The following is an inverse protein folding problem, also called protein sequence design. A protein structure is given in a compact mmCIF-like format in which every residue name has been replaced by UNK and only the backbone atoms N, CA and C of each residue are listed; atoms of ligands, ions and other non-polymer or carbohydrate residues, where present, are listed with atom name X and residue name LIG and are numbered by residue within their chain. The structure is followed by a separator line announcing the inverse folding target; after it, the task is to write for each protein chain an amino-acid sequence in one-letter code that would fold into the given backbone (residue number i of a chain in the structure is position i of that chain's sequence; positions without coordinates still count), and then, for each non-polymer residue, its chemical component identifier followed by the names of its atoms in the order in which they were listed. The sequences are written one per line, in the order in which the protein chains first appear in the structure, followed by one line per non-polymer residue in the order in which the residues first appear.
data_IF_567351966584
#
_entry.id   IF_567351966584
#
_cell.length_a   1.000
_cell.length_b   1.000
_cell.length_c   1.000
_cell.angle_alpha   90.00
_cell.angle_beta   90.00
_cell.angle_gamma   90.00
#
_symmetry.space_group_name_H-M   'P 1'
#
loop_
_entity.id
_entity.type
_entity.pdbx_description
1 polymer ?
#
# COMPACT_ATOMS: atom_id res chain seq x y z
N UNK A 1 -25.08 -21.43 -6.65
CA UNK A 1 -25.34 -20.47 -5.34
C UNK A 1 -23.71 -19.82 -5.28
N UNK A 2 -23.46 -18.40 -6.00
CA UNK A 2 -21.66 -17.93 -6.01
C UNK A 2 -21.87 -17.18 -4.67
N UNK A 3 -20.64 -18.07 -4.07
CA UNK A 3 -19.94 -16.49 -2.72
C UNK A 3 -19.31 -16.06 -3.79
N UNK A 4 -19.36 -14.45 -4.04
CA UNK A 4 -18.37 -13.69 -4.02
C UNK A 4 -17.12 -13.55 -3.23
N UNK A 5 -16.32 -13.61 -3.26
CA UNK A 5 -14.93 -13.62 -2.05
C UNK A 5 -14.73 -12.05 -2.12
N UNK A 6 -14.44 -11.11 -1.39
CA UNK A 6 -14.02 -9.96 -1.35
C UNK A 6 -12.88 -9.95 -1.35
N UNK A 7 -12.20 -8.86 -2.48
CA UNK A 7 -10.34 -9.05 -2.89
C UNK A 7 -9.72 -8.54 -2.05
N UNK A 8 -10.27 -7.77 -1.09
CA UNK A 8 -9.37 -7.05 -0.05
C UNK A 8 -9.17 -7.31 1.18
N UNK A 9 -8.56 -8.61 1.53
CA UNK A 9 -8.40 -8.96 2.80
C UNK A 9 -7.12 -9.16 3.00
N UNK A 10 -6.21 -9.52 3.27
CA UNK A 10 -4.88 -9.90 3.09
C UNK A 10 -3.60 -8.77 3.27
N UNK A 11 -3.30 -7.93 3.81
CA UNK A 11 -2.62 -7.32 3.51
C UNK A 11 -1.76 -7.56 5.15
N UNK A 12 -0.79 -8.64 4.96
CA UNK A 12 0.07 -8.24 6.70
C UNK A 12 1.35 -7.62 6.44
N UNK A 13 0.69 -5.66 6.58
CA UNK A 13 1.58 -4.92 7.07
C UNK A 13 2.45 -5.64 8.34
N UNK A 14 3.99 -5.43 8.18
CA UNK A 14 4.62 -5.55 9.40
C UNK A 14 4.32 -5.27 10.43
N UNK A 15 4.17 -6.32 11.43
CA UNK A 15 3.88 -6.12 12.53
C UNK A 15 4.35 -5.23 13.41
N UNK A 16 4.37 -4.06 13.64
CA UNK A 16 4.80 -2.84 14.15
C UNK A 16 4.24 -3.42 15.61
N UNK A 17 5.05 -4.14 16.75
CA UNK A 17 5.17 -4.85 17.90
C UNK A 17 6.42 -3.74 18.25
N UNK A 18 5.91 -2.44 18.93
CA UNK A 18 6.73 -1.36 19.98
C UNK A 18 6.07 -0.19 19.98
N UNK A 19 5.47 -0.38 21.19
CA UNK A 19 4.17 0.64 21.86
C UNK A 19 5.72 1.44 22.93
N UNK A 20 5.87 2.54 21.92
CA UNK A 20 6.83 3.75 22.74
C UNK A 20 6.20 5.07 22.88
N UNK A 21 5.10 4.70 23.81
CA UNK A 21 4.36 5.92 24.32
C UNK A 21 4.64 6.21 25.88
N UNK A 22 5.33 5.47 26.49
CA UNK A 22 6.04 5.36 27.55
C UNK A 22 7.43 5.75 28.53
N UNK A 23 7.57 6.87 27.91
CA UNK A 23 8.72 8.13 27.82
C UNK A 23 8.03 9.03 29.07
N UNK A 24 7.39 8.56 30.13
CA UNK A 24 7.40 9.89 31.54
C UNK A 24 8.56 10.76 31.36
N UNK A 25 8.61 12.05 32.17
CA UNK A 25 9.60 12.86 32.04
C UNK A 25 10.74 12.33 33.19
N UNK A 26 10.58 11.50 34.13
CA UNK A 26 11.41 11.29 35.07
C UNK A 26 12.50 9.84 34.93
N UNK A 27 13.57 10.49 34.38
CA UNK A 27 14.30 8.97 34.83
C UNK A 27 14.82 7.90 35.87
N UNK A 28 14.36 6.74 36.21
CA UNK A 28 15.44 5.83 36.73
C UNK A 28 15.40 4.89 35.86
N UNK A 29 17.56 4.52 35.33
CA UNK A 29 17.73 3.02 34.89
C UNK A 29 17.69 2.18 36.50
N UNK A 30 16.93 1.24 36.26
CA UNK A 30 17.02 -0.25 36.72
C UNK A 30 17.31 -1.29 36.24
N UNK A 31 17.90 -2.03 36.29
CA UNK A 31 18.73 -3.19 35.23
C UNK A 31 17.98 -4.14 36.49
N UNK A 32 17.46 -5.36 36.17
CA UNK A 32 16.92 -6.92 36.60
C UNK A 32 17.10 -7.96 35.46
N UNK A 33 18.07 -8.52 36.08
CA UNK A 33 18.44 -10.18 35.66
C UNK A 33 17.60 -11.25 35.73
N UNK A 34 17.60 -12.44 34.84
CA UNK A 34 15.89 -13.35 35.24
C UNK A 34 16.41 -14.15 36.29
N UNK A 35 15.27 -14.94 36.53
CA UNK A 35 15.33 -15.69 37.43
C UNK A 35 14.16 -17.03 37.74
N UNK A 36 13.92 -18.08 37.81
CA UNK A 36 13.11 -19.38 37.21
C UNK A 36 12.01 -19.87 37.79
N UNK A 37 11.44 -20.00 36.77
CA UNK A 37 10.30 -21.34 37.15
C UNK A 37 9.68 -21.75 38.35
N UNK A 38 8.71 -22.07 38.53
CA UNK A 38 7.62 -23.11 39.06
C UNK A 38 6.41 -22.99 38.80
N UNK A 39 5.93 -24.65 38.05
CA UNK A 39 4.56 -24.59 37.69
C UNK A 39 3.41 -24.91 39.07
N UNK A 40 2.13 -24.93 38.32
CA UNK A 40 1.06 -25.46 39.08
C UNK A 40 -0.52 -25.31 37.78
N UNK A 41 -0.07 -26.68 37.10
CA UNK A 41 -1.35 -27.10 36.64
C UNK A 41 -2.71 -27.00 37.31
N UNK A 42 -3.71 -26.69 37.76
CA UNK A 42 -5.30 -26.38 38.43
C UNK A 42 -6.15 -26.10 37.32
N UNK A 43 -6.57 -27.32 36.73
CA UNK A 43 -7.56 -27.78 35.56
C UNK A 43 -9.42 -27.40 35.95
N UNK A 44 -9.57 -27.23 34.77
CA UNK A 44 -11.31 -26.79 34.90
C UNK A 44 -12.41 -25.36 35.50
N UNK A 45 -12.43 -24.80 34.29
CA UNK A 45 -13.52 -23.83 33.93
C UNK A 45 -13.28 -23.43 32.56
N UNK A 46 -14.31 -23.91 31.93
CA UNK A 46 -14.23 -23.83 30.66
C UNK A 46 -15.89 -23.29 29.99
N UNK A 47 -16.40 -22.32 31.06
CA UNK A 47 -16.81 -21.21 29.98
C UNK A 47 -16.21 -21.02 28.91
N UNK A 48 -16.77 -21.99 28.08
CA UNK A 48 -17.44 -21.30 26.22
C UNK A 48 -17.43 -19.86 26.59
N UNK A 49 -16.93 -19.03 26.26
CA UNK A 49 -16.96 -17.83 26.44
C UNK A 49 -17.33 -17.76 24.69
N UNK A 50 -18.47 -17.76 24.39
CA UNK A 50 -19.00 -17.74 23.03
C UNK A 50 -18.92 -16.23 22.35
N UNK A 51 -17.52 -16.19 21.74
CA UNK A 51 -17.21 -14.75 21.06
C UNK A 51 -18.59 -14.66 20.29
N UNK A 52 -19.29 -13.95 20.88
CA UNK A 52 -20.87 -13.25 20.11
C UNK A 52 -20.33 -12.27 19.12
N UNK A 53 -20.04 -13.29 18.04
CA UNK A 53 -19.88 -11.93 16.99
C UNK A 53 -20.46 -11.05 16.68
N UNK A 54 -19.76 -9.95 16.77
CA UNK A 54 -20.42 -8.31 16.80
C UNK A 54 -21.44 -8.43 15.75
N UNK A 55 -22.28 -7.82 16.05
CA UNK A 55 -24.01 -7.65 15.44
C UNK A 55 -23.06 -6.90 13.73
N UNK A 56 -23.34 -7.16 12.46
CA UNK A 56 -22.47 -6.34 11.06
C UNK A 56 -23.17 -5.15 11.24
N UNK A 57 -22.20 -4.43 10.79
CA UNK A 57 -22.44 -3.15 10.60
C UNK A 57 -23.90 -2.93 10.04
N UNK A 58 -24.42 -1.59 9.92
CA UNK A 58 -25.69 -1.36 9.92
C UNK A 58 -26.03 -1.10 8.27
N UNK A 59 -26.97 -2.04 7.57
CA UNK A 59 -27.08 -1.91 5.72
C UNK A 59 -26.98 -0.61 5.54
N UNK A 60 -26.33 0.00 4.98
CA UNK A 60 -26.86 1.70 4.49
C UNK A 60 -27.56 1.86 2.94
N UNK A 61 -27.33 1.04 2.41
CA UNK A 61 -28.43 0.58 0.76
C UNK A 61 -27.69 1.66 -0.05
N UNK A 62 -28.62 1.61 -1.20
CA UNK A 62 -28.06 2.32 -2.73
C UNK A 62 -27.89 3.69 -2.38
N UNK A 63 -28.89 3.95 -1.14
CA UNK A 63 -29.12 5.84 -1.37
C UNK A 63 -29.23 6.19 0.11
N UNK A 64 -27.71 6.51 0.74
CA UNK A 64 -28.00 6.69 2.51
C UNK A 64 -28.30 7.91 2.15
N UNK A 65 -28.40 8.81 3.66
CA UNK A 65 -28.27 9.96 3.96
C UNK A 65 -28.11 10.29 5.27
N UNK A 66 -27.54 11.50 5.57
CA UNK A 66 -27.12 12.12 6.98
C UNK A 66 -27.65 10.92 8.29
N UNK A 67 -28.93 10.78 7.61
CA UNK A 67 -29.48 10.03 9.09
C UNK A 67 -28.98 8.36 9.61
N UNK A 68 -28.64 7.87 8.49
CA UNK A 68 -27.95 6.72 8.04
C UNK A 68 -26.81 6.57 8.50
N UNK A 69 -25.94 8.01 7.76
CA UNK A 69 -24.72 8.38 8.60
C UNK A 69 -24.19 8.24 10.17
N UNK A 70 -25.62 8.96 11.21
CA UNK A 70 -25.64 8.95 12.12
C UNK A 70 -25.96 7.84 13.25
N UNK A 71 -26.83 7.06 13.05
CA UNK A 71 -27.19 5.98 12.83
C UNK A 71 -25.95 4.80 13.05
N UNK A 72 -25.00 4.61 11.92
CA UNK A 72 -23.86 4.37 12.29
C UNK A 72 -22.41 4.63 12.92
N UNK A 73 -22.78 5.80 13.21
CA UNK A 73 -21.96 6.57 14.69
C UNK A 73 -22.30 5.96 15.48
N UNK A 74 -23.69 5.77 16.15
CA UNK A 74 -23.99 5.40 16.53
C UNK A 74 -23.76 4.24 17.18
N UNK A 75 -23.90 3.31 16.37
CA UNK A 75 -23.59 1.85 16.17
C UNK A 75 -22.02 1.51 16.39
N UNK A 76 -21.04 2.09 15.42
CA UNK A 76 -19.77 1.54 15.81
C UNK A 76 -19.20 2.72 17.37
N UNK A 77 -19.48 3.82 17.87
CA UNK A 77 -19.68 3.83 19.03
C UNK A 77 -19.88 3.28 20.57
N UNK A 78 -20.98 2.00 20.28
CA UNK A 78 -21.32 1.29 21.06
C UNK A 78 -21.02 -0.31 21.07
N UNK A 79 -20.03 -0.20 19.57
CA UNK A 79 -19.32 -1.42 19.36
C UNK A 79 -18.20 -1.90 20.47
N UNK A 80 -18.47 -2.89 20.53
CA UNK A 80 -17.13 -3.88 21.08
C UNK A 80 -15.86 -3.93 19.99
N UNK A 81 -16.07 -4.15 19.36
CA UNK A 81 -14.92 -3.99 17.73
C UNK A 81 -15.25 -2.67 16.85
N UNK A 82 -14.83 -1.79 17.24
CA UNK A 82 -14.65 -0.58 16.14
C UNK A 82 -13.85 -0.83 14.92
N UNK A 83 -13.20 -1.94 14.58
CA UNK A 83 -12.84 -1.70 13.24
C UNK A 83 -13.17 -1.62 11.79
N UNK A 84 -13.18 -0.86 10.91
CA UNK A 84 -13.79 -0.95 9.94
C UNK A 84 -14.83 -0.05 9.93
N UNK A 85 -14.89 0.71 11.32
CA UNK A 85 -15.93 2.19 11.30
C UNK A 85 -15.34 2.93 10.54
N UNK A 86 -14.31 3.58 10.14
CA UNK A 86 -14.10 4.37 9.44
C UNK A 86 -14.25 4.43 7.90
N UNK A 87 -13.94 3.13 7.52
CA UNK A 87 -14.18 2.41 6.18
C UNK A 87 -15.48 2.50 5.95
N UNK A 88 -16.27 2.01 6.87
CA UNK A 88 -17.78 1.96 6.71
C UNK A 88 -18.54 3.52 6.66
N UNK A 89 -18.31 4.22 7.09
CA UNK A 89 -18.31 5.71 7.23
C UNK A 89 -18.15 6.37 6.03
N UNK A 90 -16.56 6.52 5.40
CA UNK A 90 -16.49 6.72 4.53
C UNK A 90 -17.26 5.98 2.86
N UNK A 91 -17.30 4.78 3.10
CA UNK A 91 -18.01 3.98 1.64
C UNK A 91 -19.67 4.42 1.72
N UNK A 92 -20.41 4.93 3.01
CA UNK A 92 -21.52 5.47 2.99
C UNK A 92 -21.70 7.06 2.77
N UNK A 93 -20.89 7.61 3.13
CA UNK A 93 -20.61 9.25 2.33
C UNK A 93 -20.58 9.10 1.16
N UNK A 94 -19.72 8.10 0.44
CA UNK A 94 -19.59 7.91 -1.04
C UNK A 94 -20.30 7.54 -2.07
N UNK A 95 -21.46 6.48 -1.00
CA UNK A 95 -22.58 6.32 -1.62
C UNK A 95 -23.33 7.56 -1.27
N UNK A 96 -23.86 8.24 -0.80
CA UNK A 96 -24.82 9.23 -0.28
C UNK A 96 -24.31 10.20 -0.85
N UNK A 97 -22.94 10.43 -1.57
CA UNK A 97 -23.14 11.90 -2.34
C UNK A 97 -23.01 11.49 -3.93
N UNK A 98 -22.21 10.32 -4.35
CA UNK A 98 -23.32 9.71 -5.63
C UNK A 98 -24.81 9.66 -5.88
N UNK A 99 -25.33 9.22 -5.08
CA UNK A 99 -27.00 9.36 -4.42
C UNK A 99 -27.78 10.30 -4.43
N UNK A 100 -26.73 11.75 -4.31
CA UNK A 100 -26.90 13.00 -4.34
C UNK A 100 -28.03 12.80 -3.00
N UNK A 101 -27.94 12.49 -1.57
CA UNK A 101 -28.86 12.12 -0.89
C UNK A 101 -27.83 12.65 0.24
N UNK A 102 -26.54 13.00 0.15
CA UNK A 102 -25.44 14.07 0.89
C UNK A 102 -24.91 15.09 0.21
N UNK A 103 -25.20 16.31 0.49
CA UNK A 103 -24.54 17.44 0.05
C UNK A 103 -23.62 17.77 0.25
N UNK A 104 -22.48 18.44 -0.87
CA UNK A 104 -21.25 18.99 -0.12
C UNK A 104 -21.13 19.66 1.49
N UNK A 105 -22.33 20.94 1.61
CA UNK A 105 -22.65 21.47 2.69
C UNK A 105 -22.71 20.55 4.12
N UNK A 106 -23.18 19.33 3.94
CA UNK A 106 -23.84 18.94 4.94
C UNK A 106 -22.56 17.57 5.30
N UNK A 107 -21.96 17.25 4.50
CA UNK A 107 -20.54 17.31 4.32
C UNK A 107 -19.31 17.63 4.86
N UNK A 108 -19.05 19.29 5.00
CA UNK A 108 -18.68 20.24 5.23
C UNK A 108 -19.19 20.23 6.48
N UNK A 109 -20.28 20.51 7.12
CA UNK A 109 -20.39 21.17 8.69
C UNK A 109 -20.78 19.46 9.58
N UNK A 110 -21.56 18.41 8.86
CA UNK A 110 -21.68 17.56 9.60
C UNK A 110 -21.04 16.55 9.73
N UNK A 111 -20.37 16.23 8.95
CA UNK A 111 -19.69 14.59 8.85
C UNK A 111 -18.86 14.46 9.46
N UNK A 112 -18.44 13.37 10.66
CA UNK A 112 -17.36 13.55 11.53
C UNK A 112 -16.93 11.88 11.60
N UNK A 113 -15.54 11.61 11.98
CA UNK A 113 -14.52 12.91 11.96
C UNK A 113 -14.04 12.96 10.68
N UNK A 114 -13.89 14.86 11.15
CA UNK A 114 -13.40 15.17 9.38
C UNK A 114 -12.46 14.28 8.61
N UNK A 115 -11.93 13.61 8.91
CA UNK A 115 -10.85 12.30 7.90
C UNK A 115 -12.01 11.90 6.77
N UNK A 116 -13.16 11.76 7.12
CA UNK A 116 -14.32 10.85 6.89
C UNK A 116 -14.73 12.08 5.45
N UNK A 117 -14.44 13.42 5.43
CA UNK A 117 -15.00 14.12 4.35
C UNK A 117 -13.70 14.41 3.80
N UNK A 118 -12.32 14.40 4.27
CA UNK A 118 -11.03 14.85 3.62
C UNK A 118 -10.90 13.32 2.56
N UNK A 119 -11.42 12.38 3.07
CA UNK A 119 -11.11 11.43 1.78
C UNK A 119 -12.39 11.60 0.88
N UNK A 120 -13.44 12.21 0.74
CA UNK A 120 -13.71 12.32 -0.40
C UNK A 120 -12.97 13.13 -1.46
N UNK A 121 -11.91 14.07 -1.06
CA UNK A 121 -10.82 14.53 -1.90
C UNK A 121 -10.37 13.66 -3.10
N UNK A 122 -9.97 12.54 -2.60
CA UNK A 122 -9.38 10.99 -3.13
C UNK A 122 -10.52 10.45 -4.61
N UNK A 123 -11.56 10.66 -4.47
CA UNK A 123 -12.36 9.77 -5.03
C UNK A 123 -12.71 10.85 -7.00
N UNK A 124 -12.38 9.69 -7.85
CA UNK A 124 -12.45 9.49 -8.87
C UNK A 124 -13.66 9.70 -9.31
N UNK A 125 -14.82 9.05 -9.13
CA UNK A 125 -15.71 8.78 -9.55
C UNK A 125 -16.82 10.27 -10.28
N UNK A 126 -17.50 10.58 -10.72
CA UNK A 126 -17.67 11.81 -11.55
C UNK A 126 -18.83 12.39 -10.93
N UNK A 127 -19.36 11.42 -10.06
CA UNK A 127 -20.66 12.26 -9.28
C UNK A 127 -20.20 12.14 -8.09
N UNK A 128 -18.79 12.38 -7.71
CA UNK A 128 -18.38 12.37 -6.56
C UNK A 128 -17.32 13.20 -6.49
N UNK A 129 -16.85 13.45 -7.17
CA UNK A 129 -15.38 14.42 -7.76
C UNK A 129 -15.74 15.94 -7.55
N UNK A 130 -17.09 16.60 -8.08
CA UNK A 130 -17.43 17.11 -7.66
C UNK A 130 -17.75 18.07 -6.15
N UNK A 131 -17.88 17.23 -5.37
CA UNK A 131 -17.98 17.51 -4.17
C UNK A 131 -16.89 17.32 -3.37
N UNK A 132 -15.77 17.09 -3.99
CA UNK A 132 -14.44 16.42 -3.37
C UNK A 132 -13.24 17.71 -3.67
N UNK A 133 -13.87 18.50 -5.15
CA UNK A 133 -13.17 19.70 -5.44
C UNK A 133 -14.28 20.90 -4.46
N UNK A 134 -15.28 21.01 -4.78
CA UNK A 134 -15.95 22.03 -3.09
C UNK A 134 -15.34 22.21 -2.30
N UNK A 135 -15.03 20.72 -1.27
CA UNK A 135 -14.44 20.77 -0.23
C UNK A 135 -13.33 21.30 -0.06
N UNK A 136 -12.09 21.22 -0.71
CA UNK A 136 -10.69 21.40 -1.32
C UNK A 136 -10.63 22.89 -1.60
N UNK A 137 -11.74 23.73 -2.19
CA UNK A 137 -11.58 25.08 -2.55
C UNK A 137 -12.17 25.70 -1.06
N UNK A 138 -12.74 24.85 -0.26
CA UNK A 138 -13.38 25.37 0.73
C UNK A 138 -11.84 25.46 2.08
N UNK A 139 -11.25 24.17 2.31
CA UNK A 139 -9.96 23.85 2.96
C UNK A 139 -9.01 24.68 2.33
N UNK A 140 -8.66 25.23 0.97
CA UNK A 140 -7.78 26.43 0.50
C UNK A 140 -8.83 27.69 1.30
N UNK A 141 -9.51 28.49 1.52
CA UNK A 141 -10.37 29.31 1.92
C UNK A 141 -9.68 29.25 3.52
N UNK A 142 -10.44 28.57 4.20
CA UNK A 142 -10.32 28.04 5.76
C UNK A 142 -8.84 28.13 6.20
N UNK A 143 -7.34 27.71 5.31
CA UNK A 143 -6.81 27.78 5.87
C UNK A 143 -5.45 28.76 5.37
N UNK A 144 -6.20 29.68 4.50
CA UNK A 144 -5.56 30.43 3.23
C UNK A 144 -3.78 30.41 3.11
N UNK A 145 -3.09 30.96 3.15
CA UNK A 145 -1.76 30.41 2.49
C UNK A 145 -0.69 31.28 3.48
N UNK A 146 -1.60 30.83 5.31
CA UNK A 146 -0.56 30.45 6.42
C UNK A 146 0.21 29.38 6.73
N UNK A 147 1.50 29.10 6.46
CA UNK A 147 2.32 27.86 6.55
C UNK A 147 2.10 26.96 7.80
N UNK A 148 1.80 27.70 9.07
CA UNK A 148 1.60 27.14 9.97
C UNK A 148 -0.08 26.56 10.53
N UNK A 149 -0.84 27.59 9.71
CA UNK A 149 -2.21 27.14 9.71
C UNK A 149 -2.60 25.31 9.11
N UNK A 150 -1.70 25.33 7.92
CA UNK A 150 -1.27 24.39 6.83
C UNK A 150 -0.90 22.97 7.82
N UNK A 151 -0.05 23.40 8.81
CA UNK A 151 0.61 22.35 9.21
C UNK A 151 -0.45 21.85 10.43
N UNK A 152 -0.80 23.03 11.40
CA UNK A 152 -1.67 22.24 11.99
C UNK A 152 -2.97 21.12 11.74
N UNK A 153 -3.63 21.96 10.61
CA UNK A 153 -4.48 20.92 10.15
C UNK A 153 -4.23 19.68 9.37
N UNK A 154 -2.95 19.44 9.05
CA UNK A 154 -1.96 18.34 8.74
C UNK A 154 -2.23 17.44 9.71
N UNK A 155 -1.32 17.57 11.02
CA UNK A 155 -1.14 17.22 12.83
C UNK A 155 -2.47 16.84 12.78
N UNK A 156 -3.60 17.34 12.90
CA UNK A 156 -4.45 17.19 13.68
C UNK A 156 -5.75 16.52 12.75
N UNK A 157 -5.61 16.69 11.85
CA UNK A 157 -6.90 15.96 10.67
C UNK A 157 -7.23 14.48 10.92
N UNK A 158 -6.42 13.51 11.30
CA UNK A 158 -6.72 12.17 11.46
C UNK A 158 -6.95 11.90 12.85
N UNK A 159 -6.73 12.88 14.15
CA UNK A 159 -7.15 12.89 15.56
C UNK A 159 -8.32 13.83 15.86
N UNK A 160 -9.19 14.47 14.85
CA UNK A 160 -9.88 15.65 14.43
C UNK A 160 -11.30 14.66 14.70
N UNK A 161 -12.10 14.80 16.37
CA UNK A 161 -13.25 14.20 16.21
C UNK A 161 -14.61 15.00 15.64
N UNK A 162 -14.49 16.43 15.66
CA UNK A 162 -15.52 17.46 14.85
C UNK A 162 -15.40 17.04 13.53
N UNK A 163 -16.79 18.09 12.90
CA UNK A 163 -16.27 18.02 11.44
C UNK A 163 -15.37 19.09 11.21
N UNK A 164 -15.10 18.91 9.61
CA UNK A 164 -14.20 19.64 8.58
C UNK A 164 -14.67 21.32 9.12
N UNK A 165 -15.43 21.96 8.73
CA UNK A 165 -16.18 23.30 9.06
C UNK A 165 -15.55 24.07 10.96
N UNK A 166 -15.49 22.42 11.68
CA UNK A 166 -15.07 22.85 12.98
C UNK A 166 -13.80 22.88 13.10
N UNK A 167 -12.62 21.87 12.42
CA UNK A 167 -11.87 21.77 11.85
C UNK A 167 -10.80 23.13 11.98
N UNK A 168 -11.69 23.75 10.28
CA UNK A 168 -10.67 24.77 9.72
C UNK A 168 -11.31 25.94 10.29
N UNK A 169 -12.22 26.16 11.89
CA UNK A 169 -12.32 27.42 12.44
C UNK A 169 -11.95 27.36 13.50
N UNK A 170 -11.52 25.59 14.01
CA UNK A 170 -10.93 25.86 15.56
C UNK A 170 -11.77 25.50 15.84
N UNK A 171 -13.19 25.63 16.14
CA UNK A 171 -14.40 25.72 16.95
C UNK A 171 -14.87 24.35 17.86
N UNK A 172 -14.72 24.81 18.84
CA UNK A 172 -15.59 23.03 19.64
C UNK A 172 -16.64 22.62 18.51
N UNK A 173 -16.58 21.46 18.60
CA UNK A 173 -17.53 20.69 18.01
C UNK A 173 -17.97 19.23 18.96
N UNK A 174 -19.36 19.98 19.66
CA UNK A 174 -19.76 18.72 20.85
C UNK A 174 -20.83 17.42 20.57
N UNK A 175 -21.01 17.18 19.00
CA UNK A 175 -21.98 16.31 18.23
C UNK A 175 -20.95 15.21 18.56
N UNK A 176 -21.69 13.92 18.73
CA UNK A 176 -21.15 12.78 18.42
C UNK A 176 -20.02 12.06 17.46
N UNK A 177 -19.34 11.49 17.58
CA UNK A 177 -17.81 10.95 16.72
C UNK A 177 -17.89 10.12 16.64
N UNK A 178 -16.82 8.67 16.12
CA UNK A 178 -15.79 7.90 16.23
C UNK A 178 -14.67 8.53 17.33
N UNK A 179 -14.40 7.83 18.05
CA UNK A 179 -13.05 8.02 18.95
C UNK A 179 -12.02 8.18 17.74
N UNK A 180 -11.32 8.79 18.07
CA UNK A 180 -9.91 9.71 16.90
C UNK A 180 -9.59 8.12 16.62
N UNK A 181 -9.04 7.92 15.75
CA UNK A 181 -8.19 6.79 15.00
C UNK A 181 -7.13 6.28 15.60
N UNK A 182 -6.71 5.61 16.24
CA UNK A 182 -5.19 4.44 16.74
C UNK A 182 -4.56 4.92 15.52
N UNK A 183 -3.30 5.08 15.69
CA UNK A 183 -2.47 5.06 14.02
C UNK A 183 -2.60 3.86 12.76
N UNK A 184 -3.02 2.32 13.55
CA UNK A 184 -3.53 1.74 12.95
C UNK A 184 -4.94 1.93 12.35
N UNK A 185 -5.73 2.90 12.61
CA UNK A 185 -7.61 3.04 12.64
C UNK A 185 -7.51 2.78 10.51
N UNK A 186 -6.70 3.48 9.82
CA UNK A 186 -6.26 3.54 8.71
C UNK A 186 -5.59 2.39 8.36
N UNK A 187 -4.63 1.18 8.73
CA UNK A 187 -3.92 0.74 8.09
C UNK A 187 -4.92 -0.54 6.72
N UNK A 188 -6.05 -0.26 6.88
CA UNK A 188 -6.62 -0.89 5.29
C UNK A 188 -7.04 -0.02 4.60
N UNK A 189 -6.41 1.47 4.80
CA UNK A 189 -6.99 2.22 3.55
C UNK A 189 -5.32 3.39 3.23
N UNK A 190 -5.10 3.03 1.68
CA UNK A 190 -4.64 3.18 0.76
C UNK A 190 -4.36 4.64 0.84
N UNK A 191 -5.71 5.42 1.48
CA UNK A 191 -5.66 6.99 1.27
C UNK A 191 -5.55 7.58 2.65
N UNK A 192 -4.48 8.29 2.98
CA UNK A 192 -4.41 8.88 4.76
C UNK A 192 -5.35 10.49 4.86
N UNK A 193 -5.71 11.12 5.42
CA UNK A 193 -6.18 12.11 4.95
C UNK A 193 -5.12 13.10 5.62
N UNK A 194 -4.05 12.77 6.46
CA UNK A 194 -3.26 13.61 6.22
C UNK A 194 -1.89 14.04 5.50
N UNK A 195 -2.14 12.79 4.46
CA UNK A 195 -1.32 13.14 3.14
C UNK A 195 -2.30 13.65 2.34
N UNK A 196 -3.66 13.26 2.04
CA UNK A 196 -4.64 14.49 0.95
C UNK A 196 -4.61 15.76 1.16
N UNK A 197 -3.93 16.37 3.20
CA UNK A 197 -3.83 17.73 3.24
C UNK A 197 -2.75 18.11 2.61
N UNK A 198 -1.91 17.38 2.89
CA UNK A 198 -0.43 17.65 2.33
C UNK A 198 0.10 17.94 0.78
N UNK A 199 -0.45 17.15 0.40
CA UNK A 199 -0.93 17.37 -1.43
C UNK A 199 -2.01 18.13 -2.06
N UNK A 200 -2.99 18.67 -0.90
CA UNK A 200 -3.45 20.24 -1.02
C UNK A 200 -2.78 21.35 -0.46
N UNK A 201 -1.39 21.27 0.05
CA UNK A 201 -1.48 22.57 0.75
C UNK A 201 -0.32 23.29 -0.15
N UNK A 202 -0.82 24.33 0.17
CA UNK A 202 0.09 25.27 -1.00
C UNK A 202 1.67 25.05 -0.42
N UNK A 203 3.33 25.26 -2.12
CA UNK A 203 4.72 24.75 -1.11
C UNK A 203 4.92 25.33 -0.10
N UNK A 204 4.86 26.87 0.41
CA UNK A 204 5.05 27.12 1.63
C UNK A 204 4.99 26.36 2.63
N UNK A 205 3.80 25.82 2.97
CA UNK A 205 2.61 25.33 3.95
C UNK A 205 3.42 23.79 3.77
N UNK A 206 3.69 22.95 3.20
CA UNK A 206 4.05 21.67 2.76
C UNK A 206 5.52 22.00 3.44
N UNK A 207 6.43 22.63 2.69
CA UNK A 207 7.83 22.76 3.22
C UNK A 207 7.60 22.87 4.85
N UNK A 208 7.02 24.41 5.25
CA UNK A 208 6.71 24.31 6.75
C UNK A 208 6.69 22.96 7.50
N UNK A 209 5.83 22.30 7.22
CA UNK A 209 5.02 21.34 7.74
C UNK A 209 6.29 20.14 7.88
N UNK A 210 7.27 20.10 7.16
CA UNK A 210 8.29 19.02 6.82
C UNK A 210 9.50 19.62 7.53
N UNK A 211 9.83 21.05 7.28
CA UNK A 211 11.13 21.21 7.94
C UNK A 211 11.26 22.30 9.34
N UNK A 212 10.10 22.77 9.50
CA UNK A 212 10.04 23.65 10.81
C UNK A 212 8.92 22.93 11.77
N UNK A 213 9.91 22.17 12.74
CA UNK A 213 9.43 22.06 14.18
C UNK A 213 9.65 23.37 15.09
N UNK A 214 8.61 23.88 15.68
CA UNK A 214 8.42 24.18 17.14
C UNK A 214 9.45 23.24 18.18
N UNK A 215 10.41 23.69 18.93
CA UNK A 215 11.07 22.97 19.84
C UNK A 215 10.05 21.92 20.63
N UNK A 216 8.62 21.62 20.60
CA UNK A 216 7.92 20.90 20.77
C UNK A 216 6.91 20.19 19.93
N UNK A 217 7.40 20.15 18.73
CA UNK A 217 5.88 19.42 17.59
C UNK A 217 7.32 18.83 16.39
N UNK A 218 8.55 19.12 16.75
CA UNK A 218 9.13 18.41 15.70
C UNK A 218 8.94 17.06 15.76
N UNK A 219 8.95 16.09 16.77
CA UNK A 219 9.09 14.73 16.61
C UNK A 219 7.81 14.02 16.69
N UNK A 220 6.55 14.41 17.15
CA UNK A 220 5.16 14.58 16.37
C UNK A 220 5.45 14.69 14.94
N UNK A 221 5.65 16.08 14.20
CA UNK A 221 5.50 15.81 12.85
C UNK A 221 6.53 15.13 11.64
N UNK A 222 7.91 14.42 12.50
CA UNK A 222 8.68 13.68 11.98
C UNK A 222 8.34 12.57 12.04
N UNK A 223 7.24 12.20 12.85
CA UNK A 223 7.44 10.41 13.02
C UNK A 223 5.76 10.63 12.16
N UNK A 224 4.83 11.69 12.22
CA UNK A 224 3.69 11.59 10.90
C UNK A 224 4.54 11.65 9.39
N UNK A 225 5.41 12.23 9.36
CA UNK A 225 5.82 12.46 7.89
C UNK A 225 6.49 10.85 7.49
N UNK A 226 7.36 10.09 8.49
CA UNK A 226 7.64 9.16 8.34
C UNK A 226 6.58 8.01 7.53
N UNK A 227 5.33 7.82 8.52
CA UNK A 227 4.13 7.30 8.52
C UNK A 227 3.55 7.74 7.03
N UNK A 228 3.41 8.92 6.83
CA UNK A 228 2.71 8.90 5.77
C UNK A 228 3.59 8.62 4.21
N UNK A 229 4.58 7.83 4.40
CA UNK A 229 5.91 7.89 3.41
C UNK A 229 4.93 6.57 3.05
N UNK A 230 4.86 5.50 3.69
CA UNK A 230 3.75 4.11 3.19
C UNK A 230 2.70 4.61 2.72
N UNK A 231 2.27 5.81 2.24
CA UNK A 231 0.55 5.51 1.88
C UNK A 231 0.30 6.94 0.83
N UNK A 232 -0.82 6.96 0.12
CA UNK A 232 -1.02 7.38 -0.47
C UNK A 232 -2.27 8.99 -0.05
N UNK A 233 -2.16 10.08 -0.76
CA UNK A 233 -1.51 9.95 -1.92
C UNK A 233 0.32 10.31 -1.76
N UNK A 234 0.90 10.04 -2.57
CA UNK A 234 2.26 10.79 -2.40
C UNK A 234 2.49 11.99 -3.12
N UNK A 235 3.23 12.71 -2.45
CA UNK A 235 3.53 14.45 -2.86
C UNK A 235 4.84 14.59 -3.29
N UNK A 236 4.95 15.53 -3.90
CA UNK A 236 6.10 15.60 -3.95
C UNK A 236 7.19 16.24 -2.99
N UNK A 237 6.53 17.09 -2.17
CA UNK A 237 7.51 17.70 -0.60
C UNK A 237 7.56 16.59 0.02
N UNK A 238 6.51 15.33 0.49
CA UNK A 238 6.65 14.33 1.21
C UNK A 238 7.90 13.47 0.76
N UNK A 239 7.96 13.35 -0.40
CA UNK A 239 9.02 12.25 -1.24
C UNK A 239 10.34 13.32 -1.47
N UNK A 240 10.58 14.13 -1.55
CA UNK A 240 12.05 15.12 -1.58
C UNK A 240 12.04 15.13 -0.19
N UNK A 241 11.32 15.59 1.09
CA UNK A 241 11.51 15.71 2.39
C UNK A 241 12.52 13.94 2.79
N UNK A 242 11.77 13.04 1.96
CA UNK A 242 11.75 11.83 2.47
C UNK A 242 13.44 11.16 1.89
N UNK A 243 13.78 11.71 0.77
CA UNK A 243 14.87 11.22 0.00
C UNK A 243 16.14 12.52 0.56
N UNK A 244 15.74 13.75 1.11
CA UNK A 244 17.12 14.46 1.90
C UNK A 244 17.53 13.96 3.15
N UNK A 245 18.73 14.19 3.47
CA UNK A 245 19.37 14.37 4.56
C UNK A 245 18.98 14.30 6.12
N UNK A 246 17.67 14.69 5.47
CA UNK A 246 16.50 14.74 6.86
C UNK A 246 15.51 13.73 6.81
N UNK A 247 15.18 13.39 5.77
CA UNK A 247 14.48 12.30 5.84
C UNK A 247 15.28 10.80 6.69
N UNK A 248 14.03 10.12 7.77
CA UNK A 248 14.92 9.13 8.33
C UNK A 248 15.17 7.66 7.51
N UNK A 249 15.31 6.76 7.75
CA UNK A 249 15.49 5.45 7.08
C UNK A 249 14.44 4.82 7.00
N UNK A 250 13.55 4.91 7.96
CA UNK A 250 12.37 4.47 7.77
C UNK A 250 11.42 5.02 7.02
N UNK A 251 11.18 6.27 6.87
CA UNK A 251 10.32 6.74 6.34
C UNK A 251 10.97 6.48 4.71
N UNK A 252 12.15 6.11 4.48
CA UNK A 252 12.64 5.45 3.01
C UNK A 252 11.95 4.27 2.72
N UNK A 253 12.33 3.10 3.79
CA UNK A 253 11.71 1.83 3.46
C UNK A 253 10.28 1.98 3.56
N UNK A 254 9.54 2.90 4.24
CA UNK A 254 8.35 2.82 3.93
C UNK A 254 7.89 3.32 2.70
N UNK A 255 8.36 4.45 2.00
CA UNK A 255 8.26 4.71 0.71
C UNK A 255 8.55 3.48 -0.29
N UNK A 256 9.92 3.31 -0.16
CA UNK A 256 10.22 2.19 -0.91
C UNK A 256 9.66 0.52 -0.79
N UNK A 257 8.45 0.59 -0.26
CA UNK A 257 7.07 -0.62 0.41
C UNK A 257 6.03 -0.31 -0.08
N UNK A 258 5.91 1.32 -0.29
CA UNK A 258 4.71 1.46 -0.67
C UNK A 258 4.29 1.53 -2.50
N UNK A 259 3.32 0.73 -2.63
CA UNK A 259 2.91 -0.26 -3.46
C UNK A 259 2.59 1.15 -4.61
N UNK A 260 2.04 2.42 -4.53
CA UNK A 260 2.18 3.06 -5.58
C UNK A 260 3.69 4.22 -5.82
N UNK A 261 4.57 4.23 -5.16
CA UNK A 261 6.07 4.78 -5.63
C UNK A 261 5.91 4.39 -6.95
N UNK A 262 6.90 5.39 -7.49
CA UNK A 262 7.10 5.73 -8.63
C UNK A 262 8.60 5.10 -9.06
N UNK A 263 8.38 4.52 -9.91
CA UNK A 263 10.23 4.02 -10.28
C UNK A 263 11.27 4.37 -10.26
N UNK A 264 10.66 5.57 -10.98
CA UNK A 264 12.16 6.99 -10.78
C UNK A 264 12.45 7.18 -9.41
N UNK A 265 11.50 6.92 -8.29
CA UNK A 265 11.50 7.01 -6.90
C UNK A 265 12.78 6.11 -5.93
N UNK A 266 11.74 4.72 -6.60
CA UNK A 266 12.79 3.74 -5.92
C UNK A 266 13.96 3.50 -6.80
N UNK A 267 14.36 3.94 -7.88
CA UNK A 267 15.91 4.27 -8.42
C UNK A 267 16.60 5.21 -8.01
N UNK A 268 15.91 6.15 -6.91
CA UNK A 268 16.94 7.19 -6.49
C UNK A 268 16.88 6.85 -4.91
N UNK A 269 15.86 5.79 -4.56
CA UNK A 269 16.24 4.82 -3.32
C UNK A 269 16.54 3.70 -3.31
N UNK A 270 17.07 3.14 -4.43
CA UNK A 270 18.37 1.91 -4.29
C UNK A 270 19.22 2.58 -4.58
N UNK A 271 20.00 3.84 -5.09
CA UNK A 271 21.02 4.41 -4.96
C UNK A 271 21.57 5.24 -3.58
N UNK A 272 20.68 5.11 -2.82
CA UNK A 272 20.81 5.66 -1.52
C UNK A 272 21.49 4.88 -0.53
N UNK A 273 22.80 4.98 -0.32
CA UNK A 273 23.90 4.09 0.25
C UNK A 273 23.58 3.82 1.77
N UNK A 274 23.22 2.53 1.85
CA UNK A 274 23.49 1.55 3.13
C UNK A 274 22.50 1.24 3.99
N UNK A 275 21.34 0.95 3.42
CA UNK A 275 19.94 0.19 3.86
C UNK A 275 19.68 -1.47 2.62
N UNK A 276 20.21 -2.26 3.26
CA UNK A 276 19.36 -3.54 2.64
C UNK A 276 18.06 -4.06 2.23
N UNK A 277 17.58 -3.27 3.09
CA UNK A 277 15.85 -3.43 3.29
C UNK A 277 15.50 -2.56 2.32
N UNK A 278 15.83 -1.41 1.82
CA UNK A 278 15.32 -0.82 0.51
C UNK A 278 15.45 -1.56 -0.23
N UNK A 279 16.05 -2.45 -0.80
CA UNK A 279 16.63 -3.28 -1.59
C UNK A 279 15.46 -4.35 -1.48
N UNK A 280 15.55 -5.01 -0.54
CA UNK A 280 14.18 -6.11 -0.26
C UNK A 280 13.35 -6.08 -0.57
N UNK A 281 12.85 -4.23 -0.04
CA UNK A 281 11.67 -4.15 -0.17
C UNK A 281 10.87 -3.28 -1.98
N UNK A 282 11.91 -3.41 -3.13
CA UNK A 282 12.00 -2.73 -3.87
C UNK A 282 11.91 -4.28 -4.95
N UNK A 283 12.25 -5.30 -4.33
CA UNK A 283 12.38 -6.62 -4.97
C UNK A 283 11.07 -7.38 -4.95
N UNK A 284 10.56 -6.95 -3.36
CA UNK A 284 9.19 -7.68 -3.20
C UNK A 284 7.96 -6.71 -3.69
N UNK A 285 8.90 -5.52 -4.17
CA UNK A 285 7.04 -4.43 -4.14
C UNK A 285 6.25 -5.02 -4.91
N UNK A 286 4.82 -4.29 -5.30
CA UNK A 286 3.89 -4.98 -5.68
C UNK A 286 4.12 -4.84 -7.42
N UNK A 287 4.35 -3.54 -7.53
CA UNK A 287 4.40 -3.11 -9.03
C UNK A 287 5.49 -2.56 -9.78
N UNK A 288 6.57 -2.63 -8.93
CA UNK A 288 8.33 -1.75 -9.31
C UNK A 288 8.25 -2.74 -10.74
N UNK A 289 8.74 -1.82 -11.11
CA UNK A 289 8.83 -2.50 -13.08
C UNK A 289 9.94 -3.00 -13.09
N UNK A 290 10.24 -3.89 -14.33
CA UNK A 290 11.00 -4.93 -14.75
C UNK A 290 12.18 -4.18 -14.14
N UNK A 291 12.76 -3.27 -14.91
CA UNK A 291 14.46 -2.92 -15.02
C UNK A 291 14.50 -2.27 -13.53
N UNK A 292 13.52 -1.40 -12.60
CA UNK A 292 14.26 -1.38 -11.38
C UNK A 292 14.37 -2.94 -10.07
N UNK A 293 13.42 -3.36 -10.64
CA UNK A 293 13.36 -5.19 -9.96
C UNK A 293 14.62 -5.88 -10.29
N UNK A 294 15.05 -5.95 -11.35
CA UNK A 294 16.10 -6.50 -12.16
C UNK A 294 17.74 -5.48 -10.99
N UNK A 295 17.81 -4.50 -11.04
CA UNK A 295 18.71 -3.93 -10.60
C UNK A 295 18.45 -4.01 -8.96
N UNK A 296 17.89 -4.54 -8.06
CA UNK A 296 17.08 -4.91 -6.81
C UNK A 296 17.46 -6.17 -6.64
N UNK A 297 17.45 -7.14 -7.68
CA UNK A 297 18.01 -8.41 -7.72
C UNK A 297 19.38 -8.54 -7.91
N UNK A 298 19.82 -7.98 -8.56
CA UNK A 298 21.46 -8.09 -8.95
C UNK A 298 22.08 -7.75 -7.50
N UNK A 299 21.84 -7.22 -6.51
CA UNK A 299 22.26 -6.83 -5.13
C UNK A 299 22.54 -8.42 -4.13
N UNK A 300 21.38 -9.39 -4.47
CA UNK A 300 21.30 -10.55 -3.96
C UNK A 300 21.93 -11.87 -5.06
N UNK A 301 22.06 -11.60 -5.83
CA UNK A 301 22.80 -12.68 -7.07
C UNK A 301 23.41 -13.52 -6.37
N UNK A 302 24.65 -13.24 -5.93
CA UNK A 302 25.50 -13.90 -4.94
C UNK A 302 25.15 -15.17 -4.11
N UNK A 303 23.51 -15.07 -3.55
CA UNK A 303 23.13 -15.22 -2.11
C UNK A 303 21.79 -15.92 -2.86
N UNK A 304 22.18 -17.48 -2.32
CA UNK A 304 20.59 -18.29 -2.80
C UNK A 304 19.75 -18.58 -2.34
N UNK A 305 19.90 -18.19 -1.16
CA UNK A 305 18.83 -18.27 0.26
C UNK A 305 18.19 -16.86 0.13
N UNK A 306 18.78 -15.56 -0.52
CA UNK A 306 17.79 -14.24 -0.49
C UNK A 306 17.53 -14.28 -1.52
N UNK A 307 17.63 -14.80 -2.89
CA UNK A 307 17.54 -15.02 -4.00
C UNK A 307 15.99 -15.87 -3.60
N UNK A 308 15.96 -17.15 -3.55
CA UNK A 308 15.06 -17.55 -3.01
C UNK A 308 13.63 -16.84 -2.25
N UNK A 309 14.10 -16.44 -1.03
CA UNK A 309 12.88 -15.35 -0.69
C UNK A 309 12.52 -14.58 -1.41
N UNK A 310 13.37 -13.69 -1.96
CA UNK A 310 12.27 -12.82 -2.71
C UNK A 310 11.36 -13.03 -3.78
N UNK A 311 12.40 -14.21 -4.46
CA UNK A 311 11.55 -14.75 -5.58
C UNK A 311 9.76 -15.57 -4.85
N UNK A 312 9.95 -16.36 -3.71
CA UNK A 312 8.80 -16.40 -3.64
C UNK A 312 7.94 -15.80 -2.73
N UNK A 313 8.01 -14.74 -2.36
CA UNK A 313 7.23 -13.59 -2.16
C UNK A 313 6.99 -12.85 -3.28
N UNK A 314 7.71 -12.58 -4.59
CA UNK A 314 7.58 -11.98 -5.42
C UNK A 314 5.86 -12.88 -6.63
N UNK A 315 6.56 -14.12 -6.29
CA UNK A 315 5.42 -14.97 -7.12
C UNK A 315 4.25 -15.32 -6.39
N UNK A 316 4.27 -15.03 -5.34
CA UNK A 316 2.73 -14.95 -4.10
C UNK A 316 1.98 -14.28 -4.54
N UNK A 317 2.88 -12.87 -4.91
CA UNK A 317 1.80 -11.72 -5.16
C UNK A 317 1.59 -11.51 -7.25
N UNK A 318 2.45 -12.38 -7.86
CA UNK A 318 2.08 -12.25 -9.65
C UNK A 318 3.08 -12.81 -9.98
N UNK A 319 2.80 -13.70 -11.18
CA UNK A 319 3.50 -14.51 -12.19
C UNK A 319 4.11 -12.99 -13.43
N UNK A 320 3.18 -12.29 -12.89
CA UNK A 320 3.02 -10.70 -14.30
C UNK A 320 4.74 -10.17 -14.09
N UNK A 321 4.88 -9.54 -12.72
CA UNK A 321 5.87 -9.44 -12.37
C UNK A 321 7.11 -9.95 -12.31
N UNK A 322 7.15 -11.37 -11.83
CA UNK A 322 8.59 -11.88 -12.55
C UNK A 322 8.88 -11.99 -14.01
N UNK A 323 7.81 -12.39 -14.94
CA UNK A 323 7.78 -12.12 -16.45
C UNK A 323 8.75 -10.90 -17.12
N UNK A 324 8.12 -9.92 -16.60
CA UNK A 324 8.52 -8.01 -16.32
C UNK A 324 10.19 -7.98 -15.92
N UNK A 325 10.45 -8.78 -14.95
CA UNK A 325 12.27 -9.34 -14.83
C UNK A 325 12.52 -9.83 -15.07
N UNK A 326 12.12 -10.77 -15.69
CA UNK A 326 12.84 -11.76 -17.16
C UNK A 326 12.72 -11.21 -18.49
N UNK A 327 12.29 -10.00 -18.73
CA UNK A 327 11.84 -9.21 -19.98
C UNK A 327 13.18 -8.44 -19.63
N UNK A 328 13.39 -7.60 -18.25
CA UNK A 328 14.73 -6.17 -17.97
C UNK A 328 15.91 -6.72 -17.93
N UNK A 329 16.26 -8.16 -18.02
CA UNK A 329 17.38 -8.60 -17.79
C UNK A 329 18.09 -8.44 -18.99
N UNK A 330 19.35 -7.90 -19.30
CA UNK A 330 20.28 -7.94 -20.34
C UNK A 330 20.59 -9.10 -21.54
N UNK A 331 20.13 -9.23 -22.60
CA UNK A 331 20.01 -10.57 -23.08
C UNK A 331 21.64 -10.91 -23.30
N UNK A 332 22.86 -9.92 -22.79
CA UNK A 332 24.27 -11.11 -22.60
C UNK A 332 24.22 -11.46 -21.40
N UNK A 333 23.15 -12.09 -20.58
CA UNK A 333 22.79 -12.31 -18.84
C UNK A 333 22.48 -13.77 -19.13
N UNK A 334 22.41 -14.48 -19.98
CA UNK A 334 20.92 -15.29 -20.26
C UNK A 334 21.88 -17.02 -18.95
N UNK A 335 22.40 -16.58 -18.58
CA UNK A 335 23.05 -17.89 -17.10
C UNK A 335 21.96 -16.97 -16.23
N UNK A 336 22.02 -15.76 -15.63
CA UNK A 336 21.17 -15.03 -14.60
C UNK A 336 19.55 -15.66 -15.20
N UNK A 337 19.02 -15.43 -16.34
CA UNK A 337 17.49 -15.47 -16.62
C UNK A 337 17.20 -17.41 -16.27
N UNK A 338 18.21 -18.09 -16.94
CA UNK A 338 18.30 -19.99 -16.24
C UNK A 338 18.19 -19.65 -15.12
N UNK A 339 18.56 -18.99 -14.14
CA UNK A 339 18.81 -18.96 -12.71
C UNK A 339 17.87 -18.84 -12.41
N UNK A 340 17.00 -18.04 -12.25
CA UNK A 340 15.95 -16.99 -11.71
C UNK A 340 14.30 -18.20 -11.67
N UNK A 341 14.75 -18.69 -13.34
CA UNK A 341 13.37 -19.80 -13.75
C UNK A 341 13.81 -21.17 -12.74
N UNK A 342 14.86 -21.40 -12.95
CA UNK A 342 15.54 -22.62 -12.34
C UNK A 342 15.00 -22.51 -10.90
N UNK A 343 15.03 -21.32 -10.30
CA UNK A 343 15.15 -21.21 -8.74
C UNK A 343 13.38 -20.87 -8.63
N UNK A 344 12.73 -20.18 -9.27
CA UNK A 344 11.31 -20.02 -9.21
C UNK A 344 10.35 -21.66 -9.47
N UNK A 345 10.89 -22.56 -9.89
CA UNK A 345 10.75 -23.92 -10.49
C UNK A 345 9.00 -24.31 -10.59
N UNK A 346 8.57 -24.99 -9.32
CA UNK A 346 6.96 -25.10 -9.55
C UNK A 346 5.90 -24.45 -9.32
N UNK A 347 6.53 -22.93 -8.41
CA UNK A 347 6.18 -21.79 -8.02
C UNK A 347 5.08 -21.22 -9.80
N UNK A 348 5.56 -21.62 -10.81
CA UNK A 348 5.17 -20.94 -12.43
C UNK A 348 4.17 -21.67 -12.85
N UNK A 349 3.29 -21.27 -12.61
CA UNK A 349 2.12 -21.69 -13.13
C UNK A 349 2.62 -22.05 -14.70
N UNK A 350 1.45 -23.31 -15.78
CA UNK A 350 1.66 -23.60 -16.99
C UNK A 350 2.31 -22.95 -17.51
N UNK A 351 1.61 -21.56 -17.69
CA UNK A 351 1.11 -20.33 -19.23
C UNK A 351 2.69 -18.99 -18.51
N UNK A 352 3.00 -18.86 -17.41
CA UNK A 352 4.21 -17.87 -17.46
C UNK A 352 5.39 -19.37 -17.23
N UNK A 353 5.30 -20.11 -17.02
CA UNK A 353 6.38 -21.14 -17.96
C UNK A 353 6.67 -21.25 -18.90
N UNK A 354 6.03 -21.52 -19.79
CA UNK A 354 5.85 -21.73 -21.22
C UNK A 354 6.49 -19.65 -21.41
N UNK A 355 5.85 -18.97 -20.82
CA UNK A 355 6.44 -17.62 -21.45
C UNK A 355 7.87 -17.83 -21.19
N UNK A 356 8.22 -17.74 -19.65
CA UNK A 356 10.02 -17.57 -19.27
C UNK A 356 10.41 -18.69 -19.95
N UNK A 357 10.82 -19.82 -20.59
CA UNK A 357 10.67 -20.58 -21.44
C UNK A 357 11.05 -20.01 -23.05
N UNK A 358 10.05 -19.47 -23.28
CA UNK A 358 10.10 -18.66 -24.34
C UNK A 358 11.04 -17.31 -24.75
N UNK A 359 11.08 -16.64 -23.25
CA UNK A 359 12.34 -16.21 -22.86
C UNK A 359 13.82 -16.09 -22.82
N UNK A 360 14.44 -17.37 -22.34
CA UNK A 360 15.06 -17.57 -21.96
C UNK A 360 15.68 -18.62 -24.06
N UNK A 361 14.77 -19.02 -24.36
CA UNK A 361 15.06 -19.62 -25.67
C UNK A 361 15.60 -18.32 -26.58
N UNK A 362 14.94 -17.27 -26.65
CA UNK A 362 15.10 -15.94 -27.27
C UNK A 362 16.70 -15.43 -27.29
N UNK A 363 17.07 -14.88 -25.61
CA UNK A 363 18.21 -14.42 -25.08
C UNK A 363 19.69 -15.82 -25.66
N UNK A 364 19.24 -16.64 -25.47
CA UNK A 364 20.24 -18.06 -25.25
C UNK A 364 19.83 -19.36 -26.72
N UNK A 365 19.61 -20.72 -26.54
CA UNK A 365 19.87 -21.38 -27.36
C UNK A 365 18.55 -22.44 -26.99
N UNK A 366 17.42 -22.92 -27.62
CA UNK A 366 16.46 -24.07 -27.07
C UNK A 366 16.88 -25.18 -26.29
N UNK A 367 18.30 -25.27 -26.40
CA UNK A 367 18.85 -26.38 -25.68
C UNK A 367 19.03 -25.57 -24.30
N UNK A 368 18.96 -24.86 -23.81
CA UNK A 368 19.07 -24.19 -22.20
C UNK A 368 17.78 -24.69 -21.80
N UNK A 369 16.23 -24.63 -22.94
CA UNK A 369 15.34 -24.96 -22.31
C UNK A 369 14.98 -26.72 -21.68
N UNK A 370 15.40 -26.98 -22.74
CA UNK A 370 15.56 -28.75 -22.65
C UNK A 370 16.01 -29.28 -21.67
N UNK A 371 17.42 -28.70 -21.24
CA UNK A 371 18.38 -28.88 -19.90
C UNK A 371 17.18 -28.60 -18.60
N UNK A 372 17.06 -27.36 -19.08
CA UNK A 372 16.13 -26.96 -17.68
C UNK A 372 14.85 -27.63 -17.13
N UNK A 373 13.79 -27.54 -18.53
CA UNK A 373 13.00 -28.26 -18.03
C UNK A 373 12.87 -30.20 -17.49
N UNK A 374 13.50 -30.60 -18.26
CA UNK A 374 14.33 -32.42 -18.05
C UNK A 374 14.46 -32.22 -16.65
N UNK A 375 15.52 -31.24 -16.11
CA UNK A 375 16.18 -31.43 -14.59
C UNK A 375 14.94 -31.44 -13.47
N UNK A 376 13.60 -30.29 -14.14
CA UNK A 376 12.52 -29.51 -13.20
C UNK A 376 11.45 -30.99 -13.48
N UNK A 377 11.01 -31.40 -14.44
CA UNK A 377 9.89 -33.14 -14.70
C UNK A 377 10.61 -34.01 -14.66
N UNK A 378 12.24 -34.75 -14.77
CA UNK A 378 12.73 -35.59 -14.22
C UNK A 378 12.67 -36.75 -15.43
N UNK A 379 11.83 -36.77 -16.29
CA UNK A 379 11.75 -37.48 -17.29
C UNK A 379 11.01 -36.83 -18.58
N UNK A 380 11.12 -37.10 -20.13
CA UNK A 380 10.69 -36.75 -21.31
C UNK A 380 9.09 -36.47 -21.20
N UNK A 381 8.76 -37.67 -20.67
CA UNK A 381 7.10 -37.83 -20.71
C UNK A 381 6.63 -36.57 -20.41
N UNK A 382 6.91 -36.40 -18.74
CA UNK A 382 6.95 -35.11 -18.05
C UNK A 382 7.06 -33.93 -18.40
N UNK A 383 7.61 -33.99 -19.43
CA UNK A 383 8.02 -32.23 -20.40
C UNK A 383 6.88 -31.59 -20.57
N UNK A 384 7.03 -30.16 -21.25
CA UNK A 384 5.79 -29.51 -21.44
C UNK A 384 5.96 -29.98 -22.94
N UNK A 385 4.52 -29.75 -23.56
CA UNK A 385 4.05 -30.43 -24.57
C UNK A 385 5.25 -29.82 -25.80
N UNK A 386 5.18 -28.47 -25.42
CA UNK A 386 6.26 -27.54 -26.09
C UNK A 386 7.14 -28.06 -26.21
N UNK A 387 7.92 -27.94 -25.33
CA UNK A 387 9.08 -28.09 -25.20
C UNK A 387 9.74 -29.25 -25.42
N UNK A 388 9.01 -30.43 -25.86
CA UNK A 388 9.17 -31.76 -26.43
C UNK A 388 9.02 -31.52 -27.83
N UNK A 389 8.01 -30.77 -28.10
CA UNK A 389 7.85 -30.27 -29.97
C UNK A 389 9.28 -29.48 -30.26
N UNK A 390 9.61 -28.88 -29.17
CA UNK A 390 11.10 -27.47 -30.04
C UNK A 390 12.30 -28.53 -29.77
N UNK A 391 12.68 -30.05 -28.92
CA UNK A 391 13.35 -30.32 -28.93
C UNK A 391 13.36 -31.82 -30.30
N UNK A 392 12.26 -31.86 -30.82
CA UNK A 392 12.02 -33.09 -31.68
C UNK A 392 12.61 -32.07 -33.00
N UNK A 393 12.53 -30.97 -33.18
CA UNK A 393 12.66 -29.81 -34.14
C UNK A 393 13.84 -29.32 -34.01
N UNK A 394 14.90 -29.41 -33.21
CA UNK A 394 15.68 -28.66 -32.51
C UNK A 394 15.71 -26.94 -33.13
N UNK A 395 14.60 -26.58 -32.37
CA UNK A 395 14.04 -25.30 -32.74
C UNK A 395 13.44 -24.56 -31.25
N UNK A 396 13.90 -23.15 -31.30
CA UNK A 396 12.53 -22.92 -30.51
C UNK A 396 11.06 -22.37 -30.88
N UNK A 397 10.93 -22.31 -32.13
CA UNK A 397 9.89 -22.25 -33.17
C UNK A 397 8.71 -22.58 -32.25
N UNK A 398 8.31 -24.17 -31.58
CA UNK A 398 7.09 -24.76 -31.21
C UNK A 398 6.82 -23.66 -29.57
N UNK A 399 7.72 -23.52 -28.69
CA UNK A 399 7.48 -22.51 -27.68
C UNK A 399 7.15 -21.29 -28.50
N UNK A 400 8.03 -20.14 -29.14
CA UNK A 400 7.43 -19.16 -29.85
C UNK A 400 5.95 -18.97 -29.89
N UNK A 401 5.96 -20.15 -30.94
CA UNK A 401 4.34 -20.98 -31.59
C UNK A 401 3.67 -20.60 -30.52
N UNK A 402 3.74 -21.45 -29.75
CA UNK A 402 2.77 -21.61 -28.76
C UNK A 402 2.18 -20.43 -27.71
N UNK A 403 3.11 -19.68 -27.38
CA UNK A 403 3.07 -18.46 -26.38
C UNK A 403 2.29 -17.58 -27.67
N UNK A 404 2.24 -17.68 -29.06
CA UNK A 404 1.10 -17.11 -29.70
C UNK A 404 0.05 -16.78 -29.32
N UNK A 405 -0.08 -18.61 -29.92
CA UNK A 405 -1.50 -19.04 -29.64
C UNK A 405 -2.20 -19.01 -28.47
N UNK A 406 -1.51 -18.86 -27.19
CA UNK A 406 -1.90 -18.72 -25.80
C UNK A 406 -0.99 -17.75 -25.18
N UNK A 407 -0.97 -16.33 -25.21
CA UNK A 407 -0.59 -15.71 -24.61
C UNK A 407 -0.73 -15.49 -23.01
N UNK A 408 0.09 -15.14 -22.42
CA UNK A 408 0.09 -15.15 -20.77
C UNK A 408 -1.15 -14.06 -20.72
N UNK A 409 -1.70 -14.55 -19.79
CA UNK A 409 -3.18 -13.62 -19.05
C UNK A 409 -2.99 -12.84 -17.97
N UNK A 410 -2.13 -12.22 -17.90
CA UNK A 410 -2.12 -11.51 -16.02
C UNK A 410 -3.72 -11.41 -15.91
N UNK A 411 -4.00 -12.13 -14.61
CA UNK A 411 -5.41 -12.12 -14.15
C UNK A 411 -5.59 -10.48 -12.98
N UNK A 412 -4.64 -10.04 -13.13
CA UNK A 412 -4.54 -8.40 -12.43
C UNK A 412 -3.89 -7.64 -13.24
N UNK A 413 -4.06 -7.26 -14.66
CA UNK A 413 -4.13 -7.06 -15.53
C UNK A 413 -5.02 -5.32 -15.28
N UNK A 414 -5.81 -5.29 -14.88
CA UNK A 414 -6.64 -4.28 -14.43
C UNK A 414 -6.12 -3.24 -13.26
N UNK A 415 -6.03 -4.17 -12.54
CA UNK A 415 -5.41 -3.90 -10.95
C UNK A 415 -3.91 -3.38 -11.35
N UNK A 416 -3.05 -3.93 -12.19
CA UNK A 416 -1.32 -3.63 -13.02
C UNK A 416 -1.60 -2.07 -13.40
N UNK A 417 -2.63 -1.87 -14.52
CA UNK A 417 -2.86 -0.47 -15.29
C UNK A 417 -3.30 0.49 -14.29
N UNK A 418 -3.91 0.43 -13.54
CA UNK A 418 -4.75 1.42 -12.61
C UNK A 418 -3.60 1.65 -11.55
N UNK A 419 -2.71 0.69 -10.68
CA UNK A 419 -1.73 1.06 -9.98
C UNK A 419 -0.44 1.88 -10.79
N UNK A 420 -0.10 1.20 -12.27
CA UNK A 420 0.72 2.14 -13.21
C UNK A 420 0.38 3.43 -13.43
N UNK A 421 -0.63 3.56 -13.80
CA UNK A 421 -1.40 4.85 -13.69
C UNK A 421 -1.34 6.12 -12.40
N UNK A 422 -1.35 5.85 -11.47
CA UNK A 422 -1.08 6.20 -10.22
C UNK A 422 0.15 6.71 -10.10
N UNK A 423 1.06 5.56 -10.65
CA UNK A 423 2.94 6.14 -10.16
C UNK A 423 3.22 6.85 -11.02
N UNK A 424 2.71 7.71 -11.84
CA UNK A 424 3.44 8.41 -13.17
C UNK A 424 4.07 9.59 -11.80
N UNK A 425 5.11 9.52 -12.09
CA UNK A 425 5.70 11.15 -11.71
C UNK A 425 5.41 12.10 -11.74
N UNK A 426 4.13 12.65 -12.79
CA UNK A 426 3.50 14.29 -12.63
C UNK A 426 2.58 14.14 -11.94
N UNK A 427 2.05 13.29 -11.35
CA UNK A 427 0.77 12.79 -10.32
C UNK A 427 1.28 13.90 -8.66
N UNK A 428 3.16 13.40 -8.81
CA UNK A 428 3.44 13.89 -7.43
C UNK A 428 3.60 15.95 -7.67
N UNK A 429 3.53 15.98 -8.71
CA UNK A 429 3.70 17.56 -8.78
C UNK A 429 2.56 18.04 -9.02
N UNK A 430 1.20 17.65 -9.23
CA UNK A 430 -0.36 18.26 -8.89
C UNK A 430 -0.36 18.19 -7.45
N UNK A 431 -1.17 19.64 -7.05
CA UNK A 431 -2.20 18.54 -5.70
C UNK A 431 -3.15 17.94 -6.86
N UNK A 432 -3.24 16.24 -6.23
CA UNK A 432 -3.69 14.89 -7.07
C UNK A 432 -4.08 15.51 -8.20
N UNK A 433 -4.23 15.11 -9.01
CA UNK A 433 -5.13 15.57 -10.88
C UNK A 433 -6.15 15.79 -10.39
N UNK A 434 -6.82 15.13 -9.91
CA UNK A 434 -8.32 15.69 -9.37
C UNK A 434 -8.68 16.54 -8.81
N UNK A 435 -8.03 16.98 -7.95
CA UNK A 435 -8.67 18.05 -6.84
C UNK A 435 -8.54 19.53 -7.70
N UNK A 436 -7.90 19.53 -9.51
CA UNK A 436 -7.90 20.93 -10.04
C UNK A 436 -9.25 20.93 -10.49
#
# INVERSE_FOLDING_TARGET
MTATREPWCGFGWLDDDDDWDTVGPDGYYETASPGPSSGRLDTCGNVASRRTMPPPPPPFGGRPTMAAYGRAIDHFRSHPDRSGGLTHLRDLMISGVRAGTISAHEVLCHVRPAAVAVTLLAERDPAVAPTGALIAARIRVGAGMHPERWADLIDRVESWTGSLLALLTAAADERPSLPPARPKAWTGHLWRPANILLALAPRAGAEHFLTAGAVGTAVRRAGLAQRMAGFVPLSRPLVEHTLSSRGSGRARLRLAANAFTPDAVLAELLNWVGEPAIATAVREHDFAGGPIRYEAFETVRDRPEALRRSLAVLLEYGEKQFLDLLAAIPDDDPVWIHTLIRTAGDALGPDARLAAYARLAEVCEPEAVWTLDLSLSGSLEAMLPEVRASMTQGSAAPLTEALRAVPFQDRFHAENAAAAELRTEELLDQPLPWLR
#
